data_IF_097085510552
#
_entry.id   IF_097085510552
#
_cell.length_a   1.000
_cell.length_b   1.000
_cell.length_c   1.000
_cell.angle_alpha   90.00
_cell.angle_beta   90.00
_cell.angle_gamma   90.00
#
_symmetry.space_group_name_H-M   'P 1'
#
loop_
_entity.id
_entity.type
_entity.pdbx_description
1 polymer ?
#
# COMPACT_ATOMS: atom_id res chain seq x y z
N UNK A 1 -16.48 -2.43 1.43
CA UNK A 1 -15.78 -1.45 2.56
C UNK A 1 -14.35 -1.90 2.51
N UNK A 2 -13.45 -1.03 2.73
CA UNK A 2 -11.73 -1.42 2.96
C UNK A 2 -11.54 -1.17 4.16
N UNK A 3 -11.12 -2.02 5.19
CA UNK A 3 -10.97 -2.22 6.47
C UNK A 3 -9.44 -1.64 6.62
N UNK A 4 -9.04 -0.88 7.63
CA UNK A 4 -7.59 -0.44 8.22
C UNK A 4 -6.93 -1.56 9.29
N UNK A 5 -5.63 -1.59 8.46
CA UNK A 5 -5.29 -2.25 10.03
C UNK A 5 -5.03 -2.39 11.27
N UNK A 6 -5.20 -0.70 11.12
CA UNK A 6 -4.90 0.24 12.28
C UNK A 6 -6.69 0.67 12.95
N UNK A 7 -7.72 -0.54 12.68
CA UNK A 7 -8.89 -0.12 13.26
C UNK A 7 -8.97 -0.24 14.50
N UNK A 8 -10.21 0.45 14.92
CA UNK A 8 -10.72 -0.04 16.49
C UNK A 8 -11.83 -1.14 16.74
N UNK A 9 -12.11 -1.96 15.23
CA UNK A 9 -12.80 -3.13 15.36
C UNK A 9 -11.67 -3.79 14.67
N UNK A 10 -11.80 -5.43 14.82
CA UNK A 10 -11.07 -6.51 14.45
C UNK A 10 -11.67 -6.89 13.02
N UNK A 11 -10.81 -7.52 12.26
CA UNK A 11 -11.75 -7.90 11.20
C UNK A 11 -13.03 -8.83 11.78
N UNK A 12 -12.61 -9.61 12.13
CA UNK A 12 -13.84 -10.27 12.74
C UNK A 12 -15.08 -9.75 13.35
N UNK A 13 -15.05 -8.98 14.33
CA UNK A 13 -15.94 -8.07 14.77
C UNK A 13 -16.56 -7.29 13.23
N UNK A 14 -15.88 -6.92 12.86
CA UNK A 14 -16.71 -6.28 10.69
C UNK A 14 -17.17 -7.14 10.46
N UNK A 15 -16.96 -8.43 10.29
CA UNK A 15 -17.45 -9.67 9.63
C UNK A 15 -18.71 -9.74 10.36
N UNK A 16 -18.88 -10.24 11.82
CA UNK A 16 -20.00 -10.38 12.43
C UNK A 16 -21.18 -9.47 12.32
N UNK A 17 -20.71 -8.10 11.43
CA UNK A 17 -22.21 -7.32 11.32
C UNK A 17 -23.16 -7.82 10.04
N UNK A 18 -22.58 -8.97 9.62
CA UNK A 18 -23.29 -9.56 8.43
C UNK A 18 -22.82 -9.53 6.70
N UNK A 19 -23.34 -10.32 6.09
CA UNK A 19 -22.83 -10.75 5.01
C UNK A 19 -22.27 -9.14 4.08
N UNK A 20 -21.13 -9.05 3.30
CA UNK A 20 -20.42 -7.71 2.85
C UNK A 20 -19.24 -8.05 1.52
N UNK A 21 -18.80 -7.09 0.55
CA UNK A 21 -17.56 -7.14 0.33
C UNK A 21 -16.88 -6.22 1.08
N UNK A 22 -15.52 -7.02 1.25
CA UNK A 22 -15.03 -6.21 2.37
C UNK A 22 -13.29 -6.57 1.68
N UNK A 23 -12.89 -5.32 2.30
CA UNK A 23 -11.17 -5.32 1.97
C UNK A 23 -10.39 -5.18 3.01
N UNK A 24 -9.12 -5.61 3.27
CA UNK A 24 -8.30 -5.23 4.32
C UNK A 24 -7.26 -4.27 3.69
N UNK A 25 -6.97 -3.79 4.15
CA UNK A 25 -5.63 -2.52 3.93
C UNK A 25 -4.67 -3.59 5.13
N UNK A 26 -3.67 -3.05 4.72
CA UNK A 26 -2.01 -2.87 5.26
C UNK A 26 -0.81 -2.73 5.15
N UNK A 27 -0.16 -2.45 6.15
CA UNK A 27 1.06 -2.55 5.87
C UNK A 27 2.25 -3.32 5.84
N UNK A 28 3.35 -3.34 5.34
CA UNK A 28 3.98 -4.57 5.55
C UNK A 28 5.22 -4.81 6.79
N UNK A 29 4.83 -5.02 7.86
CA UNK A 29 5.65 -4.98 9.27
C UNK A 29 6.87 -5.43 9.24
N UNK A 30 7.97 -5.10 10.25
CA UNK A 30 9.44 -5.26 9.80
C UNK A 30 9.36 -6.92 10.14
N UNK A 31 8.02 -7.26 11.54
CA UNK A 31 8.01 -8.55 11.38
C UNK A 31 7.40 -8.85 10.55
N UNK A 32 7.26 -9.70 9.56
CA UNK A 32 6.74 -10.51 8.60
C UNK A 32 5.28 -11.38 9.19
N UNK A 33 5.56 -12.02 10.64
CA UNK A 33 4.78 -12.49 10.96
C UNK A 33 3.40 -11.74 11.48
N UNK A 34 3.61 -10.90 11.80
CA UNK A 34 2.32 -9.67 11.87
C UNK A 34 1.91 -9.51 10.67
N UNK A 35 2.44 -9.50 9.42
CA UNK A 35 1.52 -9.49 8.38
C UNK A 35 0.92 -10.28 8.05
N UNK A 36 1.34 -11.59 7.89
CA UNK A 36 0.81 -12.65 8.22
C UNK A 36 -0.44 -13.03 8.66
N UNK A 37 -0.19 -13.08 10.05
CA UNK A 37 -1.60 -13.19 10.91
C UNK A 37 -2.34 -12.41 10.64
N UNK A 38 -2.24 -10.83 10.12
CA UNK A 38 -3.36 -10.27 9.73
C UNK A 38 -3.88 -10.55 8.44
N UNK A 39 -3.39 -10.96 7.57
CA UNK A 39 -3.99 -11.50 6.61
C UNK A 39 -4.33 -13.15 7.25
N UNK A 40 -4.33 -13.87 7.20
CA UNK A 40 -4.80 -14.86 7.87
C UNK A 40 -6.28 -15.06 8.38
N UNK A 41 -6.34 -13.89 9.08
CA UNK A 41 -7.33 -13.48 10.36
C UNK A 41 -8.66 -12.70 8.43
N UNK A 42 -7.78 -12.05 7.83
CA UNK A 42 -9.13 -11.21 6.92
C UNK A 42 -9.39 -12.72 6.29
N UNK A 43 -8.62 -13.56 6.02
CA UNK A 43 -8.98 -14.48 4.82
C UNK A 43 -10.38 -15.14 5.94
N UNK A 44 -9.96 -15.73 6.85
CA UNK A 44 -10.80 -16.30 8.02
C UNK A 44 -12.14 -15.53 7.78
N UNK A 45 -12.25 -14.60 8.09
CA UNK A 45 -13.48 -13.73 8.16
C UNK A 45 -14.14 -13.17 6.57
N UNK A 46 -13.17 -13.90 5.39
CA UNK A 46 -14.15 -13.78 4.24
C UNK A 46 -14.31 -12.39 3.64
N UNK A 47 -13.16 -11.77 3.82
CA UNK A 47 -12.30 -10.43 3.04
C UNK A 47 -12.20 -10.85 2.03
N UNK A 48 -11.55 -9.97 0.86
CA UNK A 48 -11.76 -10.63 -0.52
C UNK A 48 -10.52 -9.81 -1.02
N UNK A 49 -10.06 -8.90 -0.88
CA UNK A 49 -8.75 -8.46 -1.34
C UNK A 49 -8.12 -8.01 0.12
N UNK A 50 -6.74 -7.78 -0.52
CA UNK A 50 -5.96 -6.98 0.61
C UNK A 50 -5.55 -5.90 -0.57
N UNK A 51 -5.56 -4.37 0.21
CA UNK A 51 -5.08 -3.42 -0.29
C UNK A 51 -3.74 -2.93 0.70
N UNK A 52 -2.69 -3.15 -0.09
CA UNK A 52 -1.52 -2.98 -0.03
C UNK A 52 -0.72 -1.52 -0.06
N UNK A 53 -0.53 -0.86 1.25
CA UNK A 53 0.09 0.91 1.34
C UNK A 53 1.11 0.78 1.24
N UNK A 54 1.68 1.20 -0.60
CA UNK A 54 2.66 1.54 -0.84
C UNK A 54 3.40 2.95 -0.48
N UNK A 55 2.76 3.80 -0.33
CA UNK A 55 2.97 5.30 -0.33
C UNK A 55 3.51 6.08 1.19
N UNK A 56 3.15 5.24 2.18
CA UNK A 56 4.14 5.10 3.71
C UNK A 56 4.91 4.54 3.94
N UNK A 57 6.32 4.46 3.71
CA UNK A 57 7.29 3.72 4.43
C UNK A 57 7.64 4.41 5.80
N UNK A 58 7.72 5.61 5.98
CA UNK A 58 7.24 6.46 6.74
C UNK A 58 6.23 7.53 6.72
N UNK A 59 5.58 7.45 8.10
CA UNK A 59 4.19 8.09 7.94
C UNK A 59 4.69 9.77 8.44
N UNK A 60 3.96 10.53 7.27
CA UNK A 60 4.14 11.59 7.12
C UNK A 60 3.64 12.91 8.45
N UNK A 61 4.39 14.13 7.95
CA UNK A 61 4.42 14.58 9.24
C UNK A 61 3.39 15.54 9.43
N UNK A 62 2.36 15.13 10.46
CA UNK A 62 0.91 15.91 10.86
C UNK A 62 1.19 17.28 11.50
N UNK A 63 1.37 18.36 11.40
CA UNK A 63 1.87 19.01 12.58
C UNK A 63 0.46 19.56 13.46
N UNK A 64 -0.48 19.48 13.62
CA UNK A 64 -1.71 19.70 13.90
C UNK A 64 -1.82 17.88 15.18
N UNK A 65 -0.86 16.86 14.43
CA UNK A 65 -1.33 15.72 15.49
C UNK A 65 0.03 15.83 16.45
N UNK A 66 1.10 16.50 15.86
CA UNK A 66 2.24 17.17 17.25
C UNK A 66 1.51 18.16 18.03
N UNK A 67 1.10 19.21 17.48
CA UNK A 67 0.63 20.24 18.24
C UNK A 67 -0.36 19.80 19.39
N UNK A 68 -1.11 19.12 19.09
CA UNK A 68 -2.30 18.31 19.61
C UNK A 68 -1.88 17.25 20.88
N UNK A 69 -0.63 17.13 20.71
CA UNK A 69 -0.07 15.80 21.32
C UNK A 69 -0.92 14.56 21.02
N UNK A 70 -1.40 14.35 20.10
CA UNK A 70 -2.45 13.26 19.79
C UNK A 70 -1.85 11.55 20.03
N UNK A 71 -2.95 11.10 20.60
CA UNK A 71 -3.51 9.87 21.50
C UNK A 71 -4.33 9.16 21.37
N UNK A 72 -4.31 7.72 21.11
CA UNK A 72 -5.72 7.29 20.99
C UNK A 72 -6.24 7.27 22.30
N UNK A 73 -7.58 7.43 22.63
CA UNK A 73 -8.48 7.57 23.71
C UNK A 73 -8.16 6.19 24.86
N UNK A 74 -8.06 5.93 26.22
CA UNK A 74 -7.50 5.06 27.14
C UNK A 74 -8.49 3.88 26.45
N UNK A 75 -10.32 4.16 26.19
CA UNK A 75 -10.95 3.29 25.83
C UNK A 75 -11.23 2.76 25.05
N UNK A 76 -10.14 3.42 23.74
CA UNK A 76 -9.67 2.73 22.54
C UNK A 76 -8.75 1.80 22.24
N UNK A 77 -8.28 0.40 21.40
CA UNK A 77 -7.40 -0.53 21.13
C UNK A 77 -7.79 -0.58 19.43
N UNK A 78 -6.26 -1.19 19.49
CA UNK A 78 -6.25 -1.09 17.77
C UNK A 78 -6.22 -2.66 17.56
N UNK A 79 -7.68 -3.00 17.19
CA UNK A 79 -8.26 -4.71 17.70
C UNK A 79 -7.55 -6.04 16.60
N UNK A 80 -7.48 -5.44 15.25
CA UNK A 80 -6.19 -6.44 14.56
C UNK A 80 -5.32 -6.70 15.52
N UNK A 81 -4.52 -6.15 16.57
CA UNK A 81 -3.12 -6.80 16.87
C UNK A 81 -3.78 -7.52 18.27
N UNK A 82 -4.93 -7.31 18.46
CA UNK A 82 -5.00 -7.93 19.80
C UNK A 82 -4.65 -9.27 20.05
N UNK A 83 -3.88 -10.32 20.79
CA UNK A 83 -3.30 -11.37 21.15
C UNK A 83 -2.31 -11.60 20.42
N UNK A 84 -1.73 -10.76 19.79
CA UNK A 84 -0.46 -10.69 19.04
C UNK A 84 0.91 -10.34 20.16
N UNK A 85 1.98 -11.21 19.49
CA UNK A 85 2.82 -11.33 20.45
C UNK A 85 3.84 -9.43 20.33
N UNK A 86 2.80 -8.71 21.12
CA UNK A 86 2.92 -7.28 21.04
C UNK A 86 3.82 -6.15 21.97
N UNK A 87 5.22 -6.95 22.93
CA UNK A 87 6.04 -6.80 23.63
C UNK A 87 6.52 -4.94 23.09
N UNK A 88 6.68 -4.74 21.16
CA UNK A 88 7.03 -4.19 21.01
C UNK A 88 5.60 -2.67 20.42
N UNK A 89 4.49 -3.22 20.52
CA UNK A 89 3.55 -2.55 20.44
C UNK A 89 2.99 -1.63 22.02
N UNK A 90 3.01 -2.35 22.65
CA UNK A 90 3.05 -1.44 24.32
C UNK A 90 3.66 -0.80 24.57
N UNK A 91 4.73 -0.42 24.06
CA UNK A 91 5.67 0.88 24.13
C UNK A 91 5.42 1.63 23.35
N UNK A 92 4.66 1.63 21.80
CA UNK A 92 4.01 2.23 21.08
C UNK A 92 2.90 2.94 21.50
N UNK A 93 1.59 2.11 22.20
CA UNK A 93 0.77 2.54 22.34
C UNK A 93 0.21 3.22 23.29
N UNK A 94 1.14 2.54 24.94
CA UNK A 94 0.97 3.63 26.39
C UNK A 94 1.50 5.26 26.39
N UNK A 95 2.23 5.67 25.61
CA UNK A 95 2.55 6.82 25.68
C UNK A 95 2.80 7.73 24.79
N UNK A 96 2.37 7.15 23.25
CA UNK A 96 2.07 8.67 22.06
C UNK A 96 1.58 8.10 21.01
N UNK A 97 0.56 8.44 20.66
CA UNK A 97 0.14 8.56 18.86
C UNK A 97 1.39 9.08 18.37
N UNK A 98 2.42 9.49 18.85
CA UNK A 98 3.62 9.60 17.80
C UNK A 98 4.29 9.10 16.67
N UNK A 99 3.79 9.50 15.42
CA UNK A 99 4.69 9.05 14.04
C UNK A 99 5.77 8.32 14.57
N UNK A 100 6.76 8.54 15.31
CA UNK A 100 7.99 7.48 15.86
C UNK A 100 7.77 6.66 15.82
N UNK A 101 6.45 5.92 16.46
CA UNK A 101 6.61 4.92 17.45
C UNK A 101 5.10 3.50 16.08
N UNK A 102 4.73 3.90 15.22
CA UNK A 102 4.14 3.44 14.57
C UNK A 102 5.24 3.54 13.19
N UNK A 103 6.61 4.28 13.14
CA UNK A 103 7.14 4.22 11.90
C UNK A 103 8.43 3.28 12.27
N UNK A 104 8.78 2.68 13.79
CA UNK A 104 9.08 1.37 14.12
C UNK A 104 9.11 0.35 13.47
N UNK A 105 7.65 -0.32 13.40
CA UNK A 105 6.85 -1.52 13.33
C UNK A 105 7.13 -1.46 11.80
N UNK A 106 6.97 -0.45 11.10
CA UNK A 106 6.66 -0.59 9.36
C UNK A 106 8.51 -0.97 8.89
N UNK A 107 8.01 -1.62 7.97
CA UNK A 107 9.36 -2.15 7.30
C UNK A 107 10.04 -1.05 5.93
N UNK A 108 11.21 -0.41 6.28
CA UNK A 108 11.23 1.12 5.57
C UNK A 108 11.85 0.77 3.95
N UNK A 109 12.15 -1.04 3.91
CA UNK A 109 12.87 -1.30 3.11
C UNK A 109 11.97 -2.05 1.98
N UNK A 110 10.64 -1.78 1.78
CA UNK A 110 10.10 -2.82 0.82
C UNK A 110 10.45 -2.31 -0.53
N UNK A 111 10.08 -3.43 -1.26
CA UNK A 111 10.50 -2.97 -3.03
C UNK A 111 9.49 -3.92 -3.66
N UNK A 112 9.17 -3.84 -4.95
CA UNK A 112 8.54 -4.64 -5.39
C UNK A 112 9.06 -6.01 -4.98
N UNK A 113 9.68 -6.71 -5.07
CA UNK A 113 10.10 -8.20 -4.39
C UNK A 113 9.01 -8.42 -3.14
N UNK A 114 8.27 -7.54 -2.44
CA UNK A 114 7.81 -7.34 -0.87
C UNK A 114 6.40 -8.23 -1.41
N UNK A 115 5.55 -7.36 -2.71
CA UNK A 115 4.66 -7.66 -3.83
C UNK A 115 4.49 -9.52 -4.07
N UNK A 116 5.61 -9.68 -4.59
CA UNK A 116 5.76 -11.27 -4.74
C UNK A 116 5.60 -11.82 -3.57
N UNK A 117 6.37 -11.89 -2.63
CA UNK A 117 6.45 -12.51 -1.53
C UNK A 117 4.96 -12.63 -0.83
N UNK A 118 4.07 -11.18 -0.61
CA UNK A 118 3.07 -11.52 -0.43
C UNK A 118 1.83 -12.22 -1.03
N UNK A 119 2.35 -12.42 -2.51
CA UNK A 119 1.49 -13.55 -2.76
C UNK A 119 1.63 -14.53 -2.94
N UNK A 120 2.58 -15.07 -2.50
CA UNK A 120 3.41 -16.25 -1.32
C UNK A 120 2.81 -16.42 0.00
N UNK A 121 1.49 -15.52 0.67
CA UNK A 121 1.49 -16.04 1.75
C UNK A 121 -0.19 -15.88 1.63
N UNK A 122 -0.96 -15.68 0.65
CA UNK A 122 -1.97 -14.96 0.65
C UNK A 122 -2.78 -15.00 -0.75
N UNK A 123 -4.21 -15.78 -1.33
CA UNK A 123 -4.45 -16.11 -2.77
C UNK A 123 -5.12 -15.05 -3.52
N UNK A 124 -5.75 -13.99 -1.83
CA UNK A 124 -6.23 -12.87 -2.30
C UNK A 124 -5.48 -12.05 -3.26
N UNK A 125 -6.75 -11.28 -4.08
CA UNK A 125 -6.37 -10.27 -4.90
C UNK A 125 -6.05 -9.00 -4.34
N UNK A 126 -4.47 -8.89 -4.96
CA UNK A 126 -3.28 -7.78 -3.63
C UNK A 126 -3.69 -6.41 -4.87
N UNK A 127 -4.36 -5.40 -4.28
CA UNK A 127 -4.47 -3.81 -4.67
C UNK A 127 -3.32 -3.36 -4.27
N UNK A 128 -2.50 -2.34 -5.35
CA UNK A 128 -1.50 -1.92 -4.49
C UNK A 128 -2.37 -0.07 -4.70
N UNK A 129 -2.15 0.37 -3.34
CA UNK A 129 -2.71 1.63 -3.04
C UNK A 129 -1.55 2.66 -2.77
N UNK A 130 -1.30 3.67 -3.25
CA UNK A 130 -0.41 5.23 -3.12
C UNK A 130 0.58 5.01 -4.40
N UNK A 131 -0.05 4.67 -5.59
CA UNK A 131 0.63 4.99 -6.81
C UNK A 131 0.34 6.28 -7.40
N UNK A 132 1.05 7.46 -7.93
CA UNK A 132 0.73 8.63 -8.44
C UNK A 132 1.25 9.58 -9.46
N UNK A 133 1.84 8.07 -10.20
CA UNK A 133 3.03 8.10 -11.65
C UNK A 133 1.65 8.72 -13.02
N UNK A 134 2.02 9.83 -13.05
CA UNK A 134 0.80 10.01 -14.35
C UNK A 134 1.14 9.42 -15.91
N UNK A 135 1.71 8.27 -16.20
CA UNK A 135 2.03 7.64 -17.29
C UNK A 135 1.44 6.26 -17.59
N UNK A 136 0.21 6.27 -16.46
CA UNK A 136 -0.43 4.76 -16.83
C UNK A 136 -1.81 4.88 -16.47
N UNK A 137 -2.65 5.80 -16.54
CA UNK A 137 -3.96 6.05 -16.42
C UNK A 137 -4.32 6.24 -17.97
N UNK A 138 -3.21 6.13 -19.07
CA UNK A 138 -3.58 5.88 -20.49
C UNK A 138 -2.57 4.22 -20.53
N UNK A 139 -2.25 3.64 -19.92
CA UNK A 139 -2.13 1.69 -19.89
C UNK A 139 -3.19 1.37 -19.68
N UNK A 140 -3.86 1.59 -18.32
CA UNK A 140 -4.63 0.81 -18.32
C UNK A 140 -6.34 0.65 -19.10
N UNK A 141 -6.42 1.75 -19.88
CA UNK A 141 -7.15 2.07 -21.19
C UNK A 141 -6.70 1.39 -22.81
N UNK A 142 -5.24 0.88 -22.66
CA UNK A 142 -4.74 0.02 -23.18
C UNK A 142 -4.71 -1.51 -23.24
N UNK A 143 -4.83 -1.62 -21.81
CA UNK A 143 -4.37 -3.28 -21.54
C UNK A 143 -5.99 -4.21 -21.32
N UNK A 144 -7.25 -3.55 -22.04
CA UNK A 144 -8.01 -4.48 -22.59
C UNK A 144 -8.42 -4.53 -23.79
N UNK A 145 -7.56 -3.97 -24.97
CA UNK A 145 -7.44 -4.07 -26.20
C UNK A 145 -5.81 -4.29 -26.71
N UNK A 146 -5.75 -5.48 -27.69
CA UNK A 146 -5.18 -5.71 -28.35
C UNK A 146 -3.61 -6.81 -28.40
N UNK A 147 -3.84 -8.17 -28.45
CA UNK A 147 -2.79 -9.08 -28.59
C UNK A 147 -2.16 -8.51 -30.23
N UNK A 148 -2.32 -6.92 -30.54
CA UNK A 148 -1.51 -6.71 -32.22
C UNK A 148 -0.59 -6.23 -32.20
N UNK A 149 0.07 -5.65 -31.01
CA UNK A 149 0.97 -4.76 -30.92
C UNK A 149 2.42 -5.16 -30.91
N UNK A 150 2.90 -6.28 -31.38
CA UNK A 150 4.12 -6.81 -31.31
C UNK A 150 4.99 -6.98 -32.75
N UNK A 151 4.48 -5.95 -33.52
CA UNK A 151 4.89 -5.78 -35.09
C UNK A 151 5.35 -4.14 -35.20
N UNK A 152 5.40 -3.29 -34.29
CA UNK A 152 6.34 -1.51 -34.71
C UNK A 152 7.53 -1.61 -34.19
N UNK A 153 8.44 -2.52 -33.80
CA UNK A 153 9.72 -2.40 -33.40
C UNK A 153 10.83 -2.84 -34.01
N UNK A 154 10.80 -2.34 -35.27
CA UNK A 154 12.04 -1.86 -35.79
C UNK A 154 12.44 -0.75 -37.10
N UNK A 155 11.76 0.38 -36.40
CA UNK A 155 12.20 1.83 -37.08
C UNK A 155 12.97 2.90 -36.23
N UNK A 156 12.88 2.56 -35.05
CA UNK A 156 13.42 3.28 -33.70
C UNK A 156 15.18 3.02 -33.38
N UNK A 157 15.57 1.95 -34.21
CA UNK A 157 17.15 1.57 -33.85
C UNK A 157 18.31 2.93 -33.83
N UNK A 158 18.25 4.01 -34.60
CA UNK A 158 19.28 4.88 -35.23
C UNK A 158 19.35 6.18 -34.35
N UNK A 159 18.24 6.37 -32.69
CA UNK A 159 18.34 7.84 -32.58
C UNK A 159 19.03 7.53 -31.30
N UNK A 160 19.05 5.88 -30.54
CA UNK A 160 19.50 5.75 -28.99
C UNK A 160 20.58 5.84 -28.83
N UNK A 161 21.67 6.19 -29.43
CA UNK A 161 23.45 6.08 -29.18
C UNK A 161 23.79 7.42 -28.35
N UNK A 162 22.83 8.36 -28.47
CA UNK A 162 24.35 9.33 -27.73
C UNK A 162 23.35 9.70 -26.26
N UNK A 163 21.88 8.70 -25.87
CA UNK A 163 21.73 9.06 -24.31
C UNK A 163 22.18 8.20 -23.40
N UNK A 164 23.24 6.93 -23.27
CA UNK A 164 23.57 5.92 -23.15
C UNK A 164 24.10 6.16 -21.83
N UNK A 165 24.86 7.54 -21.44
CA UNK A 165 25.59 7.97 -20.65
C UNK A 165 25.28 8.38 -19.51
N UNK A 166 24.11 8.80 -19.07
CA UNK A 166 23.39 9.31 -17.76
C UNK A 166 21.66 8.69 -17.85
N UNK A 167 21.57 7.74 -17.99
CA UNK A 167 20.42 6.64 -17.65
C UNK A 167 20.86 6.74 -15.71
N UNK A 168 20.19 7.76 -15.13
CA UNK A 168 19.39 7.53 -13.99
C UNK A 168 18.09 7.41 -14.96
N UNK A 169 17.51 6.40 -14.25
CA UNK A 169 16.07 6.20 -14.91
C UNK A 169 15.13 6.81 -14.26
N UNK A 170 14.66 8.26 -14.68
CA UNK A 170 14.09 8.97 -13.70
C UNK A 170 12.29 8.54 -14.35
N UNK A 171 12.01 7.82 -15.44
CA UNK A 171 11.11 7.30 -15.60
C UNK A 171 10.73 5.87 -14.91
N UNK A 172 10.78 5.78 -13.91
CA UNK A 172 10.54 4.67 -12.61
C UNK A 172 8.99 4.98 -12.71
N UNK A 173 7.53 4.25 -14.09
CA UNK A 173 6.92 3.68 -14.15
C UNK A 173 6.29 2.57 -12.97
N UNK A 174 5.93 3.38 -11.57
CA UNK A 174 5.31 2.81 -10.48
C UNK A 174 4.22 1.78 -10.40
N UNK A 175 3.48 2.16 -11.65
CA UNK A 175 2.40 1.75 -12.31
C UNK A 175 2.12 0.17 -13.01
N UNK A 176 3.31 0.42 -13.97
CA UNK A 176 4.08 -0.69 -14.69
C UNK A 176 4.99 -1.52 -14.07
N UNK A 177 5.44 -1.47 -12.47
CA UNK A 177 6.63 -1.74 -11.78
C UNK A 177 5.21 -2.80 -10.59
N UNK A 178 4.55 -2.22 -10.31
CA UNK A 178 3.09 -3.18 -9.97
C UNK A 178 2.20 -4.07 -10.44
N UNK A 179 2.29 -3.93 -11.80
CA UNK A 179 1.49 -4.42 -12.78
C UNK A 179 2.57 -6.22 -13.04
N UNK A 180 3.68 -5.72 -13.16
CA UNK A 180 4.81 -6.45 -13.85
C UNK A 180 4.97 -7.58 -11.85
N UNK A 181 4.72 -6.97 -11.07
CA UNK A 181 4.98 -7.44 -9.56
C UNK A 181 3.59 -8.48 -9.38
N UNK A 182 2.76 -7.95 -10.46
CA UNK A 182 1.64 -9.09 -10.24
C UNK A 182 0.23 -8.44 -9.25
N UNK A 183 0.24 -7.21 -8.89
CA UNK A 183 -1.21 -6.44 -8.41
C UNK A 183 -2.04 -6.98 -9.13
N UNK A 184 -3.17 -7.39 -8.60
CA UNK A 184 -4.49 -7.77 -9.17
C UNK A 184 -5.21 -6.31 -9.42
N UNK A 185 -4.28 -4.83 -8.55
CA UNK A 185 -4.72 -3.80 -9.40
C UNK A 185 -4.33 -2.51 -8.49
N UNK A 186 -4.69 -1.52 -9.22
CA UNK A 186 -4.19 -0.33 -8.55
C UNK A 186 -4.60 0.84 -7.85
N UNK A 187 -4.47 1.51 -6.80
CA UNK A 187 -4.92 2.59 -6.30
C UNK A 187 -4.41 3.84 -6.07
N UNK A 188 -4.97 4.92 -7.33
CA UNK A 188 -4.23 6.19 -7.25
C UNK A 188 -5.16 7.00 -6.21
N UNK A 189 -3.51 7.52 -5.27
CA UNK A 189 -3.57 7.88 -3.71
C UNK A 189 -2.77 8.23 -3.46
N UNK A 190 -2.55 9.53 -2.97
CA UNK A 190 -1.85 10.45 -1.98
C UNK A 190 -2.06 10.07 -0.66
N UNK A 191 -2.75 8.85 -0.06
CA UNK A 191 -3.12 9.26 0.95
C UNK A 191 -4.12 10.11 1.88
N UNK A 192 -4.84 10.61 0.88
CA UNK A 192 -5.69 11.64 1.09
C UNK A 192 -4.57 13.05 1.67
N UNK A 193 -3.42 13.40 1.04
CA UNK A 193 -2.44 14.19 0.82
C UNK A 193 -1.88 14.59 2.73
N UNK A 194 -1.71 13.17 3.09
CA UNK A 194 -1.80 13.32 4.45
C UNK A 194 0.36 12.91 4.83
N UNK A 195 0.68 12.37 3.60
CA UNK A 195 2.23 11.90 3.38
C UNK A 195 3.36 12.56 2.78
N UNK A 196 3.22 12.76 2.19
CA UNK A 196 3.98 13.56 1.17
C UNK A 196 3.34 14.64 0.64
N UNK A 197 3.47 16.10 1.12
CA UNK A 197 3.03 17.37 0.53
C UNK A 197 3.70 17.93 -0.93
N UNK A 198 3.28 18.92 -1.53
CA UNK A 198 2.96 19.11 -2.65
C UNK A 198 2.96 18.15 -4.03
N UNK A 199 2.68 16.83 -3.68
CA UNK A 199 2.61 15.96 -4.37
C UNK A 199 0.94 16.25 -5.79
N UNK A 200 0.54 15.88 -6.87
CA UNK A 200 -0.55 16.04 -7.49
C UNK A 200 -1.47 15.39 -6.66
N UNK A 201 -2.76 16.23 -6.81
CA UNK A 201 -3.87 16.02 -6.57
C UNK A 201 -4.16 14.54 -7.26
N UNK A 202 -5.00 13.05 -6.63
CA UNK A 202 -5.28 12.20 -7.69
C UNK A 202 -6.05 12.17 -8.70
N UNK A 203 -6.49 13.00 -9.30
CA UNK A 203 -7.39 13.85 -10.19
C UNK A 203 -6.45 13.93 -11.53
N UNK A 204 -5.54 14.51 -10.90
CA UNK A 204 -4.55 14.79 -12.24
C UNK A 204 -3.51 13.58 -12.40
N UNK A 205 -3.30 12.83 -11.34
CA UNK A 205 -2.25 11.54 -11.65
C UNK A 205 -3.32 10.53 -12.49
N UNK A 206 -4.63 10.80 -12.45
CA UNK A 206 -5.57 9.53 -13.33
C UNK A 206 -5.71 9.45 -14.59
N UNK A 207 -4.89 11.27 -14.96
CA UNK A 207 -5.02 11.44 -16.42
C UNK A 207 -4.01 10.85 -17.57
#
# INVERSE_FOLDING_TARGET
MTLSSWATSSVEEVASTGPGIRFLQIYVFKDRNMTIQLITKAEKAGFKAIVLTADSPVVGRKEADTKNRFTLPSNMIMKNFEGMDLEKLDEATEHSGHTSTVNRLYDQSLTWKDVKWLQTITSLPILVKGVLTAEDSKLIKTLKSNIAMICFLIHLIFVRIVYIYLELDFTNNVARLAIQAGAAGIIVSNHGARQLDYVPATIMALE
#
